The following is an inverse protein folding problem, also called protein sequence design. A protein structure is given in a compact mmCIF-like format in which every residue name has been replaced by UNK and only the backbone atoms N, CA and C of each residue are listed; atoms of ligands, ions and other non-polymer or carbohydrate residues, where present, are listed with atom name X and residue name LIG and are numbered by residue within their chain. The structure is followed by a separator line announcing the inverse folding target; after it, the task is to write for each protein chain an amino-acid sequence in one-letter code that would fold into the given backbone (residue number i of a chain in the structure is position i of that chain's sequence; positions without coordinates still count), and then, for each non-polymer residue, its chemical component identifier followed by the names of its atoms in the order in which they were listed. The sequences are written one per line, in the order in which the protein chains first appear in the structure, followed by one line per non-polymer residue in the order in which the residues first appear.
data_IF_896146175136
#
_entry.id   IF_896146175136
#
_cell.length_a   1.000
_cell.length_b   1.000
_cell.length_c   1.000
_cell.angle_alpha   90.00
_cell.angle_beta   90.00
_cell.angle_gamma   90.00
#
_symmetry.space_group_name_H-M   'P 1'
#
loop_
_entity.id
_entity.type
_entity.pdbx_description
1 polymer ?
#
# COMPACT_ATOMS: atom_id res chain seq x y z
N UNK A 1 19.66 -10.39 -47.31
CA UNK A 1 19.77 -8.16 -46.89
C UNK A 1 18.75 -8.20 -45.96
N UNK A 2 17.10 -9.16 -46.02
CA UNK A 2 16.31 -8.98 -44.95
C UNK A 2 16.88 -9.46 -43.45
N UNK A 3 17.66 -10.62 -43.12
CA UNK A 3 18.20 -11.07 -42.22
C UNK A 3 19.14 -9.73 -41.40
N UNK A 4 20.27 -9.67 -42.01
CA UNK A 4 21.71 -8.32 -41.76
C UNK A 4 20.96 -7.05 -40.76
N UNK A 5 19.52 -6.72 -41.73
CA UNK A 5 18.95 -5.30 -41.17
C UNK A 5 18.22 -5.45 -39.83
N UNK A 6 17.51 -6.89 -39.50
CA UNK A 6 17.14 -7.54 -38.19
C UNK A 6 18.18 -7.54 -37.05
N UNK A 7 19.55 -8.39 -37.44
CA UNK A 7 20.51 -8.43 -36.42
C UNK A 7 21.12 -7.18 -36.01
N UNK A 8 21.53 -6.20 -37.20
CA UNK A 8 21.80 -4.38 -36.68
C UNK A 8 20.44 -3.74 -35.97
N UNK A 9 19.58 -3.99 -36.25
CA UNK A 9 18.63 -3.60 -35.46
C UNK A 9 18.48 -3.70 -34.19
N UNK A 10 18.95 -5.59 -33.78
CA UNK A 10 18.82 -5.63 -32.40
C UNK A 10 20.17 -5.01 -31.50
N UNK A 11 21.07 -4.71 -32.05
CA UNK A 11 22.54 -4.49 -31.44
C UNK A 11 22.68 -2.96 -31.24
N UNK A 12 21.66 -1.90 -31.96
CA UNK A 12 21.68 -0.79 -32.02
C UNK A 12 20.51 -0.67 -30.75
N UNK A 13 19.67 -1.12 -30.34
CA UNK A 13 18.39 -1.04 -29.65
C UNK A 13 19.30 -1.48 -28.02
N UNK A 14 20.21 -2.46 -27.47
CA UNK A 14 21.05 -2.37 -26.58
C UNK A 14 21.91 -1.70 -25.76
N UNK A 15 22.44 -0.65 -26.78
CA UNK A 15 23.22 1.14 -26.45
C UNK A 15 22.00 1.93 -26.07
N UNK A 16 21.12 1.71 -26.55
CA UNK A 16 19.92 3.32 -25.88
C UNK A 16 19.08 2.99 -24.27
N UNK A 17 19.63 4.02 -24.03
CA UNK A 17 19.38 4.30 -22.62
C UNK A 17 18.14 3.49 -22.42
N UNK A 18 17.52 2.53 -21.81
CA UNK A 18 16.13 2.25 -20.87
C UNK A 18 14.94 2.92 -21.58
N UNK A 19 15.08 3.77 -20.84
CA UNK A 19 14.13 4.94 -21.05
C UNK A 19 13.58 5.42 -22.31
N UNK A 20 14.74 5.72 -23.63
CA UNK A 20 14.43 5.71 -24.93
C UNK A 20 13.86 4.25 -25.28
N UNK A 21 14.58 3.58 -24.63
CA UNK A 21 13.96 1.79 -25.40
C UNK A 21 12.50 1.82 -24.96
N UNK A 22 11.97 2.33 -24.07
CA UNK A 22 10.82 2.11 -23.05
C UNK A 22 9.62 2.89 -23.84
N UNK A 23 10.01 4.77 -24.25
CA UNK A 23 9.67 5.84 -25.45
C UNK A 23 9.70 4.98 -26.56
N UNK A 24 10.37 4.62 -27.09
CA UNK A 24 10.20 3.81 -28.83
C UNK A 24 8.76 2.83 -28.36
N UNK A 25 8.96 1.89 -27.38
CA UNK A 25 8.06 0.56 -27.89
C UNK A 25 6.72 1.15 -27.20
N UNK A 26 6.20 1.63 -25.93
CA UNK A 26 5.28 1.90 -25.26
C UNK A 26 4.39 3.11 -25.31
N UNK A 27 3.07 3.48 -25.86
CA UNK A 27 2.39 4.44 -25.82
C UNK A 27 2.46 5.95 -24.98
N UNK A 28 2.70 6.35 -25.32
CA UNK A 28 2.68 7.96 -24.74
C UNK A 28 1.83 7.50 -23.05
N UNK A 29 0.41 6.92 -23.37
CA UNK A 29 -0.38 6.33 -22.36
C UNK A 29 0.22 5.99 -21.43
N UNK A 30 0.39 4.76 -21.98
CA UNK A 30 0.69 3.67 -20.85
C UNK A 30 1.95 3.95 -19.66
N UNK A 31 3.14 4.71 -20.78
CA UNK A 31 4.26 5.51 -19.99
C UNK A 31 3.55 6.43 -18.91
N UNK A 32 2.64 7.19 -19.04
CA UNK A 32 1.87 8.19 -18.31
C UNK A 32 1.52 7.22 -16.88
N UNK A 33 0.51 6.32 -17.64
CA UNK A 33 -0.30 5.22 -16.45
C UNK A 33 0.70 4.53 -15.41
N UNK A 34 2.20 4.24 -16.00
CA UNK A 34 3.15 3.87 -15.56
C UNK A 34 3.58 4.72 -14.11
N UNK A 35 4.33 5.49 -14.22
CA UNK A 35 4.71 6.97 -13.82
C UNK A 35 3.66 6.92 -12.71
N UNK A 36 2.34 7.59 -13.58
CA UNK A 36 0.98 8.35 -12.30
C UNK A 36 0.99 6.96 -11.40
N UNK A 37 0.51 5.69 -11.75
CA UNK A 37 0.27 4.27 -10.42
C UNK A 37 1.77 4.57 -9.64
N UNK A 38 2.60 4.31 -10.52
CA UNK A 38 3.84 4.47 -9.41
C UNK A 38 4.23 5.82 -8.06
N UNK A 39 3.95 7.01 -8.31
CA UNK A 39 4.31 7.96 -7.76
C UNK A 39 2.96 7.79 -6.70
N UNK A 40 1.81 7.87 -7.36
CA UNK A 40 0.70 7.28 -6.54
C UNK A 40 0.78 6.66 -5.33
N UNK A 41 1.70 5.51 -5.93
CA UNK A 41 1.18 4.28 -5.08
C UNK A 41 2.12 4.50 -3.75
N UNK A 42 3.47 5.10 -4.32
CA UNK A 42 4.51 4.79 -3.34
C UNK A 42 4.10 5.75 -2.49
N UNK A 43 3.55 7.32 -2.61
CA UNK A 43 3.37 8.12 -1.63
C UNK A 43 2.34 7.86 -0.57
N UNK A 44 1.34 6.97 -1.32
CA UNK A 44 -0.06 7.61 -0.70
C UNK A 44 0.02 6.08 0.05
N UNK A 45 0.92 4.93 0.05
CA UNK A 45 0.21 3.54 0.51
C UNK A 45 0.98 3.55 2.17
N UNK A 46 2.01 4.14 2.52
CA UNK A 46 2.03 5.04 3.98
C UNK A 46 1.46 5.78 4.53
N UNK A 47 0.93 6.48 3.87
CA UNK A 47 0.89 7.92 4.29
C UNK A 47 -1.11 7.37 4.54
N UNK A 48 -1.85 8.55 5.68
CA UNK A 48 -3.11 8.02 5.85
C UNK A 48 -4.00 8.34 5.17
N UNK A 49 -3.88 8.24 3.80
CA UNK A 49 -4.85 8.93 3.02
C UNK A 49 -5.41 8.12 1.82
N UNK A 50 -5.04 6.84 1.88
CA UNK A 50 -5.43 5.85 0.94
C UNK A 50 -5.15 6.21 -0.68
N UNK A 51 -4.45 5.26 -0.82
CA UNK A 51 -3.65 4.81 -2.33
C UNK A 51 -4.63 4.06 -3.10
N UNK A 52 -5.44 3.33 -2.50
CA UNK A 52 -6.62 2.65 -3.58
C UNK A 52 -7.53 3.91 -3.89
N UNK A 53 -8.03 5.07 -3.07
CA UNK A 53 -9.09 5.93 -3.56
C UNK A 53 -8.47 7.05 -4.57
N UNK A 54 -7.09 7.20 -4.32
CA UNK A 54 -6.32 8.23 -5.30
C UNK A 54 -5.95 7.73 -6.79
N UNK A 55 -5.56 5.91 -6.77
CA UNK A 55 -5.76 5.44 -8.03
C UNK A 55 -6.97 5.34 -8.88
N UNK A 56 -8.74 5.05 -8.15
CA UNK A 56 -9.45 4.64 -8.94
C UNK A 56 -10.32 6.54 -9.34
N UNK A 57 -9.53 7.49 -8.47
CA UNK A 57 -9.69 8.98 -8.39
C UNK A 57 -9.13 9.11 -9.75
N UNK A 58 -7.90 8.97 -9.87
CA UNK A 58 -6.94 9.44 -10.80
C UNK A 58 -7.51 8.47 -11.99
N UNK A 59 -7.63 7.32 -12.53
CA UNK A 59 -8.36 6.63 -13.20
C UNK A 59 -9.59 6.81 -13.79
N UNK A 60 -10.48 7.76 -13.12
CA UNK A 60 -11.88 8.10 -13.77
C UNK A 60 -11.23 9.31 -14.03
N UNK A 61 -10.53 10.45 -13.73
CA UNK A 61 -10.21 11.60 -14.34
C UNK A 61 -9.32 11.48 -15.49
N UNK A 62 -8.78 10.96 -15.79
CA UNK A 62 -7.67 10.51 -17.28
C UNK A 62 -8.67 9.61 -18.03
N UNK A 63 -9.93 8.96 -17.31
CA UNK A 63 -10.69 8.30 -18.74
C UNK A 63 -10.04 6.91 -19.10
N UNK A 64 -9.14 6.68 -17.98
CA UNK A 64 -8.58 5.26 -18.88
C UNK A 64 -9.32 4.06 -18.42
N UNK A 65 -9.22 3.31 -19.53
CA UNK A 65 -10.28 2.17 -19.88
C UNK A 65 -10.21 1.05 -19.13
N UNK A 66 -9.25 1.15 -18.26
CA UNK A 66 -8.88 0.06 -17.49
C UNK A 66 -8.04 -0.18 -16.26
N UNK A 67 -7.85 -0.07 -15.24
CA UNK A 67 -6.57 -0.23 -14.33
C UNK A 67 -6.38 -1.50 -14.63
N UNK A 68 -5.03 -1.62 -15.08
CA UNK A 68 -3.90 -3.01 -14.83
C UNK A 68 -4.01 -3.49 -14.06
N UNK A 69 -4.86 -4.04 -13.33
CA UNK A 69 -4.24 -5.17 -12.30
C UNK A 69 -3.34 -5.52 -11.84
N UNK A 70 -2.12 -5.60 -12.57
CA UNK A 70 -0.93 -6.27 -12.76
C UNK A 70 -0.23 -5.14 -12.32
N UNK A 71 -0.49 -4.22 -13.11
CA UNK A 71 0.48 -2.84 -12.64
C UNK A 71 0.02 -2.23 -11.17
N UNK A 72 -0.79 -2.63 -10.57
CA UNK A 72 -1.55 -1.86 -9.21
C UNK A 72 -0.73 -3.31 -8.42
N UNK A 73 -0.62 -4.47 -8.85
CA UNK A 73 -0.06 -5.37 -7.63
C UNK A 73 1.61 -5.15 -7.96
N UNK A 74 2.09 -5.59 -9.10
CA UNK A 74 3.45 -4.72 -9.30
C UNK A 74 4.05 -3.62 -8.21
N UNK A 75 2.76 -2.24 -8.25
CA UNK A 75 3.16 -1.17 -7.49
C UNK A 75 3.26 -1.30 -6.09
N UNK A 76 2.17 -2.41 -5.48
CA UNK A 76 2.64 -3.00 -4.50
C UNK A 76 3.32 -3.61 -3.46
N UNK A 77 3.54 -4.57 -4.80
CA UNK A 77 5.02 -5.42 -4.42
C UNK A 77 6.13 -4.60 -4.13
N UNK A 78 6.55 -3.45 -5.31
CA UNK A 78 7.36 -2.24 -5.07
C UNK A 78 7.18 -1.65 -3.67
N UNK A 79 5.80 -1.00 -3.27
CA UNK A 79 5.90 -0.59 -1.41
C UNK A 79 6.63 -1.85 -0.62
N UNK A 80 5.59 -2.97 -0.72
CA UNK A 80 6.25 -4.02 0.31
C UNK A 80 8.26 -4.20 0.66
N UNK A 81 8.39 -4.32 -0.80
CA UNK A 81 10.13 -4.15 -0.75
C UNK A 81 10.53 -3.08 -0.12
N UNK A 82 10.21 -1.79 -0.11
CA UNK A 82 10.37 -0.95 0.39
C UNK A 82 10.01 -0.46 1.66
N UNK A 83 8.82 -1.23 2.22
CA UNK A 83 8.65 -0.82 4.09
C UNK A 83 9.88 -2.26 4.60
N UNK A 84 9.92 -3.41 3.94
CA UNK A 84 10.74 -4.29 4.26
C UNK A 84 12.49 -4.05 4.03
N UNK A 85 12.46 -3.10 3.24
CA UNK A 85 14.47 -2.92 3.17
C UNK A 85 14.28 -1.69 4.25
N UNK A 86 13.27 -0.77 4.16
CA UNK A 86 13.45 0.61 5.12
C UNK A 86 13.98 -0.10 6.84
N UNK A 87 13.15 -0.98 7.42
CA UNK A 87 12.87 -1.15 8.49
C UNK A 87 13.60 -2.80 8.68
N UNK A 88 14.87 -3.14 7.64
CA UNK A 88 15.51 -4.28 7.51
C UNK A 88 15.68 -5.14 8.82
N UNK A 89 16.81 -4.49 9.59
CA UNK A 89 16.78 -4.63 11.10
C UNK A 89 15.71 -4.94 12.46
N UNK A 90 14.63 -4.30 11.74
CA UNK A 90 13.39 -4.62 12.56
C UNK A 90 12.38 -6.16 12.10
N UNK A 91 12.57 -5.72 10.52
CA UNK A 91 12.01 -7.29 9.84
C UNK A 91 12.62 -8.15 9.95
N UNK A 92 14.36 -8.04 10.29
CA UNK A 92 14.62 -9.99 10.73
C UNK A 92 14.92 -10.07 11.64
N UNK A 93 14.24 -8.88 13.14
CA UNK A 93 14.37 -9.55 14.09
C UNK A 93 12.80 -10.12 14.85
N UNK A 94 11.76 -9.82 14.04
CA UNK A 94 10.47 -9.70 14.24
C UNK A 94 9.79 -11.10 13.38
N UNK A 95 10.50 -11.12 11.93
CA UNK A 95 10.00 -12.10 10.91
C UNK A 95 11.10 -12.89 10.40
N UNK A 96 11.95 -13.38 10.87
CA UNK A 96 12.82 -14.26 10.88
C UNK A 96 13.64 -14.50 11.90
N UNK A 97 13.95 -14.21 12.86
CA UNK A 97 14.31 -14.63 14.27
C UNK A 97 13.35 -14.65 14.97
N UNK A 98 12.02 -13.81 15.51
CA UNK A 98 10.44 -14.57 16.46
C UNK A 98 10.36 -15.57 16.06
N UNK A 99 10.27 -16.03 14.95
CA UNK A 99 9.95 -17.47 14.72
C UNK A 99 10.43 -18.17 15.00
N UNK A 100 11.49 -18.27 15.18
CA UNK A 100 12.82 -19.04 15.51
C UNK A 100 12.32 -19.73 17.42
N UNK A 101 12.06 -18.40 17.88
CA UNK A 101 12.26 -18.88 19.41
C UNK A 101 10.71 -19.43 19.78
N UNK A 102 9.84 -20.11 19.02
CA UNK A 102 8.71 -20.75 18.88
C UNK A 102 9.17 -22.03 19.95
N UNK A 103 10.42 -23.08 19.61
CA UNK A 103 10.37 -24.25 20.46
C UNK A 103 11.46 -23.44 21.92
N UNK A 104 11.83 -22.16 22.22
CA UNK A 104 12.26 -21.77 22.88
C UNK A 104 11.27 -21.12 24.50
N UNK A 105 11.82 -22.08 25.42
CA UNK A 105 11.44 -21.88 26.81
C UNK A 105 11.34 -20.52 27.13
N UNK A 106 12.12 -19.94 26.57
CA UNK A 106 11.36 -17.80 26.99
C UNK A 106 11.56 -17.16 25.96
N UNK A 107 10.07 -16.81 25.97
CA UNK A 107 9.66 -16.02 24.45
C UNK A 107 10.22 -14.39 24.46
N UNK A 108 10.74 -13.84 23.91
CA UNK A 108 11.31 -12.36 23.98
C UNK A 108 9.94 -11.64 23.43
N UNK A 109 10.31 -10.35 23.23
CA UNK A 109 9.42 -9.32 22.75
C UNK A 109 8.99 -9.26 21.13
N UNK A 110 10.51 -9.96 20.76
CA UNK A 110 10.12 -10.19 19.14
C UNK A 110 9.05 -11.25 18.92
N UNK A 111 9.26 -12.27 19.29
CA UNK A 111 7.99 -13.33 19.38
C UNK A 111 7.05 -13.16 19.54
N UNK A 112 7.27 -11.90 20.57
CA UNK A 112 5.00 -11.63 20.88
C UNK A 112 5.01 -10.80 20.55
N UNK A 113 5.88 -9.40 19.66
CA UNK A 113 5.53 -9.18 18.67
C UNK A 113 5.22 -9.87 16.78
N UNK A 114 5.95 -10.49 16.61
CA UNK A 114 6.07 -11.49 15.62
C UNK A 114 3.90 -12.34 15.66
N UNK A 115 3.79 -12.82 16.83
CA UNK A 115 2.92 -13.54 17.48
C UNK A 115 1.80 -12.31 17.17
N UNK A 116 1.48 -11.30 17.60
CA UNK A 116 0.52 -9.96 17.27
C UNK A 116 0.23 -9.73 16.12
N UNK A 117 1.61 -9.23 15.13
CA UNK A 117 1.40 -9.00 13.89
C UNK A 117 0.65 -9.86 12.76
N UNK A 118 0.91 -11.62 12.67
CA UNK A 118 0.32 -12.49 12.61
C UNK A 118 -0.97 -12.39 13.04
N UNK A 119 -1.53 -12.61 14.22
CA UNK A 119 -2.99 -12.36 14.70
C UNK A 119 -3.60 -11.21 13.65
N UNK A 120 -3.17 -10.49 13.98
CA UNK A 120 -3.68 -8.93 13.65
C UNK A 120 -3.89 -8.60 12.02
N UNK A 121 -3.05 -10.25 11.36
CA UNK A 121 -3.06 -9.94 9.32
C UNK A 121 -4.53 -11.08 9.39
N UNK A 122 -4.59 -11.93 10.16
CA UNK A 122 -5.27 -12.89 9.71
C UNK A 122 -7.08 -12.54 9.38
N UNK A 123 -7.62 -11.40 10.59
CA UNK A 123 -8.89 -10.57 9.62
C UNK A 123 -8.91 -10.41 8.64
N UNK A 124 -8.00 -9.36 8.24
CA UNK A 124 -8.26 -8.91 6.59
C UNK A 124 -7.72 -9.79 5.44
N UNK A 125 -7.32 -10.59 5.53
CA UNK A 125 -6.55 -11.94 4.89
C UNK A 125 -8.19 -12.60 4.58
N UNK A 126 -8.54 -13.25 5.81
CA UNK A 126 -10.10 -14.03 5.63
C UNK A 126 -10.67 -13.43 4.78
N UNK A 127 -11.11 -11.92 5.34
CA UNK A 127 -12.08 -11.17 4.60
C UNK A 127 -11.97 -10.35 3.44
N UNK A 128 -10.59 -10.55 2.57
CA UNK A 128 -10.59 -10.39 1.71
C UNK A 128 -10.21 -11.79 0.40
N UNK A 129 -9.95 -12.91 0.88
CA UNK A 129 -10.00 -13.98 0.33
C UNK A 129 -11.65 -14.25 0.17
N UNK A 130 -12.35 -13.95 1.08
CA UNK A 130 -14.06 -13.96 1.30
C UNK A 130 -14.85 -13.07 0.04
N UNK A 131 -14.04 -11.52 0.03
CA UNK A 131 -14.61 -10.89 -1.32
C UNK A 131 -14.14 -11.33 -2.45
N UNK A 132 -12.86 -11.49 -2.58
CA UNK A 132 -12.58 -12.22 -3.83
C UNK A 132 -13.09 -13.62 -4.37
N UNK A 133 -13.59 -14.10 -3.97
CA UNK A 133 -14.05 -15.83 -3.86
C UNK A 133 -15.54 -15.44 -4.15
N UNK A 134 -15.95 -14.58 -3.47
CA UNK A 134 -17.36 -14.23 -3.98
C UNK A 134 -17.64 -13.12 -5.10
N UNK A 135 -16.69 -12.61 -5.47
CA UNK A 135 -16.50 -11.74 -6.86
C UNK A 135 -17.45 -10.42 -6.17
N UNK A 136 -17.44 -9.83 -4.59
CA UNK A 136 -18.26 -9.19 -4.17
C UNK A 136 -17.47 -7.56 -4.46
N UNK A 137 -17.85 -6.90 -5.95
CA UNK A 137 -17.57 -5.74 -6.66
C UNK A 137 -18.38 -4.19 -6.58
N UNK A 138 -19.37 -4.08 -5.80
CA UNK A 138 -20.24 -3.25 -5.59
C UNK A 138 -19.56 -2.19 -4.53
N UNK A 139 -18.48 -2.72 -3.88
CA UNK A 139 -17.50 -1.69 -3.01
C UNK A 139 -16.65 -0.74 -3.73
N UNK A 140 -16.85 -0.57 -5.03
CA UNK A 140 -15.91 0.53 -5.80
C UNK A 140 -16.88 1.73 -6.61
N UNK A 141 -17.81 1.86 -5.68
CA UNK A 141 -18.74 2.97 -6.12
C UNK A 141 -18.19 3.87 -5.68
N UNK A 142 -17.77 5.52 -6.82
CA UNK A 142 -17.34 6.25 -6.58
C UNK A 142 -17.63 7.31 -4.86
N UNK A 143 -18.95 7.33 -4.86
CA UNK A 143 -19.64 7.75 -4.04
C UNK A 143 -19.22 6.98 -2.34
N UNK A 144 -19.19 5.80 -2.18
CA UNK A 144 -18.64 5.17 -1.33
C UNK A 144 -17.77 5.17 -0.69
N UNK A 145 -16.32 5.39 -2.13
CA UNK A 145 -14.86 5.91 -1.46
C UNK A 145 -14.84 6.98 -0.77
N UNK A 146 -15.52 7.81 -1.28
CA UNK A 146 -15.32 9.31 -1.12
C UNK A 146 -15.93 9.69 0.45
N UNK A 147 -17.16 8.87 0.33
CA UNK A 147 -17.91 8.90 1.74
C UNK A 147 -16.70 8.09 3.20
N UNK A 148 -16.61 6.75 2.84
CA UNK A 148 -15.29 6.23 3.60
C UNK A 148 -14.40 6.84 4.14
N UNK A 149 -13.87 7.72 3.06
CA UNK A 149 -12.75 9.04 3.19
C UNK A 149 -13.02 9.59 3.98
N UNK A 150 -14.18 10.36 4.37
CA UNK A 150 -14.53 11.68 4.99
C UNK A 150 -14.62 10.60 6.94
N UNK A 151 -15.50 9.63 6.49
CA UNK A 151 -15.79 8.89 8.35
C UNK A 151 -14.41 9.00 8.58
N UNK A 152 -13.17 7.66 7.77
CA UNK A 152 -12.46 7.06 8.25
C UNK A 152 -11.15 8.52 8.89
N UNK A 153 -11.29 9.63 8.08
CA UNK A 153 -10.80 10.94 8.34
C UNK A 153 -11.51 11.39 9.45
N UNK A 154 -12.47 11.88 9.99
CA UNK A 154 -13.09 11.83 10.97
C UNK A 154 -12.76 10.97 12.06
N UNK A 155 -12.37 9.78 11.94
CA UNK A 155 -12.34 8.37 13.05
C UNK A 155 -10.75 8.66 13.58
N UNK A 156 -9.86 9.40 12.30
CA UNK A 156 -8.49 9.71 12.57
C UNK A 156 -8.17 10.57 13.12
N UNK A 157 -9.14 11.77 12.90
CA UNK A 157 -9.11 13.33 14.12
C UNK A 157 -9.42 13.02 15.04
N UNK A 158 -10.24 12.41 15.78
CA UNK A 158 -10.70 12.12 16.94
C UNK A 158 -10.04 11.24 17.72
N UNK A 159 -8.90 10.05 17.10
CA UNK A 159 -8.30 9.26 18.16
C UNK A 159 -7.21 9.96 17.77
N UNK A 160 -6.78 10.94 16.83
CA UNK A 160 -5.44 11.91 17.65
C UNK A 160 -5.43 12.78 18.66
N UNK A 161 -6.82 13.36 19.20
CA UNK A 161 -7.46 13.72 20.09
C UNK A 161 -6.80 12.96 21.75
N UNK A 162 -6.56 12.09 21.48
CA UNK A 162 -6.31 11.25 22.54
C UNK A 162 -4.87 11.37 23.91
N UNK A 163 -4.55 11.96 24.78
CA UNK A 163 -3.51 11.71 25.22
C UNK A 163 -2.88 10.31 25.33
N UNK A 164 -1.71 9.83 24.64
CA UNK A 164 -1.01 8.36 24.68
C UNK A 164 0.04 8.44 25.43
N UNK A 165 0.38 7.33 25.77
CA UNK A 165 1.85 7.31 26.84
C UNK A 165 2.43 5.67 26.38
N UNK A 166 1.63 4.91 24.98
CA UNK A 166 2.03 3.58 25.05
C UNK A 166 2.84 3.56 24.08
N UNK A 167 4.06 2.85 24.37
CA UNK A 167 5.00 2.59 22.97
C UNK A 167 4.97 1.13 22.93
N UNK A 168 5.58 1.05 21.16
CA UNK A 168 5.56 -0.47 20.68
C UNK A 168 5.52 -1.65 21.84
N UNK A 169 6.11 -1.48 22.97
CA UNK A 169 6.80 -2.43 24.00
C UNK A 169 5.66 -2.99 24.64
N UNK A 170 4.85 -1.70 24.63
CA UNK A 170 3.70 -2.08 25.61
C UNK A 170 2.47 -3.04 24.64
N UNK A 171 2.68 -3.55 23.33
CA UNK A 171 1.49 -3.78 22.83
C UNK A 171 1.21 -5.29 23.23
N UNK A 172 -0.17 -5.23 23.48
CA UNK A 172 -0.42 -6.74 24.28
C UNK A 172 -1.47 -7.47 22.80
N UNK A 173 -1.38 -8.83 23.15
CA UNK A 173 -2.52 -9.46 22.04
C UNK A 173 -4.00 -9.26 22.14
N UNK A 174 -4.45 -8.54 23.05
CA UNK A 174 -5.61 -7.48 22.96
C UNK A 174 -5.75 -6.28 21.85
N UNK A 175 -4.81 -5.60 22.40
CA UNK A 175 -4.52 -4.25 21.33
C UNK A 175 -4.17 -4.82 19.83
N UNK A 176 -3.49 -6.18 19.71
CA UNK A 176 -3.43 -6.07 18.50
C UNK A 176 -4.47 -6.67 17.38
N UNK A 177 -5.06 -7.33 18.53
CA UNK A 177 -6.67 -8.20 17.42
C UNK A 177 -7.62 -7.43 17.56
N UNK A 178 -7.64 -6.26 18.11
CA UNK A 178 -8.54 -4.64 17.94
C UNK A 178 -7.89 -4.10 16.65
N UNK A 179 -6.76 -3.93 16.62
CA UNK A 179 -6.06 -3.39 15.48
C UNK A 179 -6.22 -4.20 14.16
N UNK A 180 -6.27 -5.63 14.06
CA UNK A 180 -6.70 -6.83 13.38
C UNK A 180 -7.93 -6.30 12.93
N UNK A 181 -8.67 -6.26 13.84
CA UNK A 181 -10.41 -6.21 13.20
C UNK A 181 -10.08 -4.83 12.29
N UNK A 182 -10.02 -3.58 13.14
CA UNK A 182 -10.37 -2.27 12.31
C UNK A 182 -9.73 -2.83 11.14
N UNK A 183 -8.54 -3.51 10.70
CA UNK A 183 -7.71 -3.75 9.36
C UNK A 183 -8.65 -4.04 8.44
N UNK A 184 -9.65 -4.68 8.72
CA UNK A 184 -10.85 -5.48 7.67
C UNK A 184 -11.59 -4.20 6.86
N UNK A 185 -11.91 -3.13 7.59
CA UNK A 185 -12.50 -1.56 7.18
C UNK A 185 -11.36 -1.20 5.94
N UNK A 186 -10.15 -1.58 6.11
CA UNK A 186 -9.16 -1.27 4.54
C UNK A 186 -9.41 -1.62 3.71
N UNK A 187 -10.26 -2.73 3.40
CA UNK A 187 -11.26 -3.72 2.01
C UNK A 187 -11.97 -2.65 1.24
N UNK A 188 -12.18 -1.37 1.98
CA UNK A 188 -13.31 -0.45 2.05
C UNK A 188 -12.32 0.60 1.16
N UNK A 189 -12.47 0.85 -0.19
CA UNK A 189 -11.81 1.87 -0.44
C UNK A 189 -12.07 2.87 -0.77
N UNK A 190 -10.98 3.97 0.13
CA UNK A 190 -11.27 4.98 0.69
C UNK A 190 -10.86 4.96 1.93
N UNK A 191 -10.76 4.18 2.19
CA UNK A 191 -10.47 3.95 4.00
C UNK A 191 -9.01 4.52 4.77
N UNK A 192 -8.18 4.11 4.08
CA UNK A 192 -6.90 3.76 3.89
C UNK A 192 -6.47 2.88 4.79
N UNK A 193 -5.92 1.95 4.44
CA UNK A 193 -5.28 0.76 5.37
C UNK A 193 -4.42 1.04 6.27
N UNK A 194 -3.32 1.88 6.14
CA UNK A 194 -2.49 2.79 7.07
C UNK A 194 -3.33 3.32 7.94
N UNK A 195 -4.36 4.29 7.87
CA UNK A 195 -4.92 5.14 8.37
C UNK A 195 -6.08 4.39 9.77
N UNK A 196 -6.88 3.36 9.03
CA UNK A 196 -7.27 2.95 9.88
C UNK A 196 -6.84 2.01 11.06
N UNK A 197 -5.43 1.45 10.68
CA UNK A 197 -4.62 0.65 11.79
C UNK A 197 -4.14 1.89 12.75
N UNK A 198 -3.62 3.06 12.14
CA UNK A 198 -3.33 3.80 13.04
C UNK A 198 -4.27 4.34 13.69
N UNK A 199 -5.79 4.90 13.77
CA UNK A 199 -6.74 4.95 14.47
C UNK A 199 -6.98 4.19 15.36
N UNK A 200 -6.96 2.90 14.92
CA UNK A 200 -7.01 1.84 16.29
C UNK A 200 -6.18 2.43 17.26
N UNK A 201 -4.94 2.41 16.73
CA UNK A 201 -3.49 2.15 17.78
C UNK A 201 -3.47 3.19 18.49
N UNK A 202 -3.85 4.52 18.03
CA UNK A 202 -4.56 5.71 18.45
C UNK A 202 -5.29 5.71 19.53
N UNK A 203 -6.36 5.11 19.66
CA UNK A 203 -7.52 4.90 20.20
C UNK A 203 -7.09 4.17 21.45
N UNK A 204 -6.28 3.07 21.36
CA UNK A 204 -5.76 2.24 22.26
C UNK A 204 -4.64 2.95 22.62
N UNK A 205 -4.33 3.78 22.59
CA UNK A 205 -3.46 4.93 23.48
C UNK A 205 -1.74 4.79 23.30
N UNK A 206 -1.49 4.14 22.27
CA UNK A 206 -0.34 4.57 21.19
C UNK A 206 0.23 5.71 21.33
N UNK A 207 1.26 6.00 20.80
CA UNK A 207 2.04 7.50 20.35
C UNK A 207 1.80 7.43 18.87
N UNK A 208 1.79 8.23 18.26
CA UNK A 208 2.26 8.83 16.94
C UNK A 208 2.79 7.31 16.34
N UNK A 209 4.07 8.19 16.86
CA UNK A 209 5.31 7.17 15.82
C UNK A 209 5.17 5.57 15.80
N UNK A 210 4.65 5.23 17.43
CA UNK A 210 4.44 3.36 17.72
C UNK A 210 3.37 3.42 16.51
N UNK A 211 2.26 3.92 16.52
CA UNK A 211 0.93 3.62 15.78
C UNK A 211 1.49 3.22 14.51
N UNK A 212 2.18 4.34 13.33
CA UNK A 212 2.48 4.65 12.70
C UNK A 212 3.66 3.35 12.13
N UNK A 213 4.81 2.78 13.30
CA UNK A 213 5.42 1.77 12.87
C UNK A 213 4.47 0.31 13.16
N UNK A 214 3.47 0.72 13.86
CA UNK A 214 2.68 -0.73 13.95
C UNK A 214 2.62 -1.23 12.32
N UNK A 215 1.42 -0.03 12.07
CA UNK A 215 0.65 0.08 10.99
C UNK A 215 1.56 -0.36 9.67
N UNK A 216 2.74 0.20 9.74
CA UNK A 216 3.88 -0.05 8.77
C UNK A 216 3.99 -1.50 8.85
N UNK A 217 4.75 -2.08 10.20
CA UNK A 217 4.93 -3.47 10.49
C UNK A 217 3.65 -4.67 9.84
N UNK A 218 2.80 -3.79 9.89
CA UNK A 218 0.97 -5.09 10.27
C UNK A 218 1.33 -5.08 8.04
N UNK A 219 1.70 -3.80 7.26
CA UNK A 219 1.32 -3.73 5.76
C UNK A 219 2.33 -5.27 5.32
N UNK A 220 3.40 -5.42 6.28
CA UNK A 220 3.84 -6.44 4.99
C UNK A 220 3.72 -7.76 5.20
N UNK A 221 2.64 -8.60 6.29
CA UNK A 221 1.72 -9.59 5.90
C UNK A 221 0.49 -9.02 5.26
N UNK A 222 -0.15 -8.19 5.61
CA UNK A 222 -1.31 -7.85 4.80
C UNK A 222 -1.24 -7.06 3.07
N UNK A 223 -0.17 -6.86 2.80
CA UNK A 223 0.25 -6.81 1.04
C UNK A 223 0.94 -8.38 0.45
N UNK A 224 1.45 -9.03 1.45
CA UNK A 224 1.56 -10.27 0.84
C UNK A 224 0.79 -11.17 0.67
N UNK A 225 -0.06 -11.27 1.51
CA UNK A 225 -0.93 -12.14 1.55
C UNK A 225 -1.96 -11.89 0.45
N UNK A 226 -2.50 -10.68 -0.17
CA UNK A 226 -3.22 -9.68 -1.24
C UNK A 226 -2.34 -9.87 -2.43
N UNK A 227 -1.20 -10.00 -2.69
CA UNK A 227 -0.16 -9.85 -3.86
C UNK A 227 -0.33 -11.26 -3.83
N UNK A 228 -0.33 -12.62 -3.21
CA UNK A 228 -0.32 -13.60 -3.11
C UNK A 228 -1.36 -14.39 -3.71
N UNK A 229 -2.64 -13.63 -3.64
CA UNK A 229 -3.66 -13.93 -3.80
C UNK A 229 -4.69 -13.43 -5.21
N UNK A 230 -3.22 -12.31 -6.08
CA UNK A 230 -3.43 -12.04 -6.88
C UNK A 230 -2.27 -12.39 -8.11
N UNK A 231 -1.23 -13.38 -7.51
CA UNK A 231 -0.48 -13.63 -8.33
C UNK A 231 -0.90 -14.72 -9.32
N UNK A 232 -1.42 -15.64 -9.22
CA UNK A 232 -2.21 -16.15 -9.93
C UNK A 232 -2.47 -15.79 -11.24
N UNK A 233 -3.60 -14.37 -10.71
CA UNK A 233 -4.16 -13.95 -12.39
C UNK A 233 -2.77 -13.37 -13.64
N UNK A 234 -2.10 -12.62 -12.37
CA UNK A 234 -1.01 -12.50 -13.43
C UNK A 234 0.26 -13.25 -14.19
N UNK A 235 0.68 -14.42 -14.10
CA UNK A 235 0.99 -15.55 -14.65
C UNK A 235 0.46 -16.12 -16.25
N UNK A 236 -0.58 -15.84 -15.80
CA UNK A 236 -1.42 -16.00 -17.13
C UNK A 236 -1.74 -15.39 -18.20
N UNK A 237 -1.01 -13.81 -18.10
CA UNK A 237 -0.35 -12.85 -18.82
C UNK A 237 0.82 -13.49 -19.74
N UNK A 238 1.17 -13.91 -20.94
CA UNK A 238 2.56 -14.24 -21.44
C UNK A 238 2.53 -12.68 -22.47
N UNK A 239 3.04 -11.91 -21.89
CA UNK A 239 3.71 -11.14 -22.80
C UNK A 239 4.63 -10.22 -22.24
N UNK A 240 5.72 -9.94 -23.32
CA UNK A 240 7.08 -9.59 -22.86
C UNK A 240 7.34 -8.31 -22.25
N UNK A 241 6.24 -7.39 -23.11
CA UNK A 241 6.18 -6.16 -22.86
C UNK A 241 5.44 -5.73 -21.40
N UNK A 242 4.78 -6.65 -21.03
CA UNK A 242 3.69 -6.94 -19.69
C UNK A 242 4.99 -6.74 -18.41
N UNK A 243 6.07 -7.80 -18.89
CA UNK A 243 7.11 -7.76 -17.96
C UNK A 243 8.02 -6.51 -17.56
N UNK A 244 8.08 -5.68 -18.73
CA UNK A 244 9.09 -4.47 -18.72
C UNK A 244 7.74 -3.09 -17.50
N UNK A 245 6.73 -3.69 -18.49
CA UNK A 245 5.59 -2.49 -17.55
C UNK A 245 5.92 -2.90 -15.76
N UNK A 246 5.43 -4.28 -15.66
CA UNK A 246 5.73 -4.65 -14.15
C UNK A 246 6.80 -4.15 -13.71
N UNK A 247 8.09 -4.44 -14.01
CA UNK A 247 9.05 -4.07 -13.37
C UNK A 247 9.36 -3.22 -13.22
N UNK A 248 9.07 -1.84 -14.14
CA UNK A 248 9.44 -0.20 -14.20
C UNK A 248 8.60 0.20 -12.86
N UNK A 249 6.95 -0.59 -12.82
CA UNK A 249 6.14 0.49 -11.72
C UNK A 249 6.59 -0.01 -10.46
N UNK A 250 7.33 -1.68 -10.66
CA UNK A 250 7.77 -2.24 -9.10
C UNK A 250 8.71 -1.29 -8.57
N UNK A 251 9.97 -1.13 -9.11
CA UNK A 251 10.98 -0.10 -8.96
C UNK A 251 10.85 1.31 -8.81
N UNK A 252 9.73 1.75 -9.76
CA UNK A 252 9.43 2.89 -9.16
C UNK A 252 8.62 3.33 -7.82
N UNK A 253 7.71 2.53 -7.56
CA UNK A 253 7.10 2.57 -6.28
C UNK A 253 7.33 2.13 -5.58
N UNK A 254 8.54 1.20 -5.16
CA UNK A 254 9.54 1.22 -4.31
C UNK A 254 10.45 2.79 -4.01
N UNK A 255 10.81 3.30 -5.08
CA UNK A 255 11.95 4.52 -5.13
C UNK A 255 10.74 5.36 -3.91
N UNK A 256 9.69 5.50 -4.42
CA UNK A 256 9.01 6.76 -4.24
C UNK A 256 8.29 6.42 -2.79
N UNK A 257 8.56 4.74 -2.15
CA UNK A 257 7.37 4.40 -1.25
C UNK A 257 9.20 4.76 0.28
N UNK A 258 10.42 4.09 -0.38
CA UNK A 258 11.39 4.51 0.64
C UNK A 258 11.39 5.96 0.73
N UNK A 259 11.47 6.38 -0.29
CA UNK A 259 12.02 8.20 0.36
C UNK A 259 10.34 8.73 1.16
N UNK A 260 8.99 7.86 0.82
CA UNK A 260 8.20 8.58 1.76
C UNK A 260 7.95 8.22 3.26
N UNK A 261 8.44 7.05 3.00
CA UNK A 261 8.37 6.21 4.46
C UNK A 261 9.59 6.87 5.55
N UNK A 262 10.99 7.64 4.97
CA UNK A 262 11.24 8.16 6.16
C UNK A 262 11.12 9.69 5.81
N UNK A 263 10.57 10.37 5.06
CA UNK A 263 10.06 11.65 5.45
C UNK A 263 8.78 11.18 6.38
N UNK A 264 7.58 10.84 6.08
CA UNK A 264 7.09 10.54 6.98
C UNK A 264 7.19 10.51 8.46
N UNK A 265 8.15 9.31 8.36
CA UNK A 265 8.56 9.26 10.32
C UNK A 265 9.11 11.08 10.80
N UNK A 266 9.85 11.51 10.23
CA UNK A 266 10.46 12.47 10.01
C UNK A 266 9.62 13.74 10.37
N UNK A 267 8.49 13.87 9.42
CA UNK A 267 7.48 14.72 9.59
C UNK A 267 6.31 14.50 10.89
N UNK A 268 6.45 13.02 11.23
CA UNK A 268 5.39 12.86 12.33
C UNK A 268 6.22 13.51 13.75
N UNK A 269 7.28 13.75 14.00
CA UNK A 269 8.16 14.30 15.00
C UNK A 269 7.72 15.94 14.86
N UNK A 270 7.31 16.29 14.26
CA UNK A 270 6.77 18.01 13.87
C UNK A 270 5.35 18.47 14.05
N UNK A 271 4.39 17.50 13.42
CA UNK A 271 3.03 17.69 12.86
C UNK A 271 2.17 16.58 13.41
N UNK A 272 1.10 17.41 13.36
CA UNK A 272 -0.08 15.38 14.19
C UNK A 272 -1.04 15.47 12.48
N UNK A 273 -1.86 14.70 13.01
CA UNK A 273 -2.71 13.80 11.67
C UNK A 273 -3.67 14.80 11.29
N UNK A 274 -3.50 15.81 11.63
CA UNK A 274 -5.13 17.13 11.11
C UNK A 274 -5.06 17.25 9.64
N UNK A 275 -3.60 17.47 9.31
CA UNK A 275 -2.51 17.45 7.97
C UNK A 275 -3.32 16.94 6.89
N UNK A 276 -3.40 15.68 7.33
CA UNK A 276 -3.84 14.52 6.17
C UNK A 276 -5.18 14.48 6.51
N UNK A 277 -6.21 14.69 7.33
CA UNK A 277 -7.76 14.60 7.74
C UNK A 277 -7.89 15.64 6.82
N UNK A 278 -7.36 16.97 6.91
CA UNK A 278 -7.92 17.82 5.97
C UNK A 278 -7.44 17.96 4.67
N UNK A 279 -6.54 17.31 4.02
CA UNK A 279 -6.52 16.68 2.57
C UNK A 279 -7.35 15.54 1.99
N UNK A 280 -7.75 14.80 3.00
CA UNK A 280 -8.37 13.46 2.90
C UNK A 280 -9.95 13.85 2.27
N UNK A 281 -10.42 14.62 3.24
CA UNK A 281 -11.17 15.40 3.13
C UNK A 281 -12.11 16.37 2.04
N UNK A 282 -10.98 17.19 1.68
CA UNK A 282 -11.06 18.00 0.44
C UNK A 282 -10.73 17.18 -0.66
N UNK A 283 -9.74 16.16 -1.05
CA UNK A 283 -9.71 15.30 -1.96
C UNK A 283 -11.16 14.60 -2.11
N UNK A 284 -11.88 13.74 -1.03
CA UNK A 284 -12.80 13.41 -1.09
C UNK A 284 -14.07 14.25 -1.32
N UNK A 285 -14.48 15.37 -0.94
CA UNK A 285 -15.25 16.48 -1.44
C UNK A 285 -15.28 17.06 -3.02
N UNK A 286 -14.10 17.07 -3.26
CA UNK A 286 -13.50 17.10 -4.69
C UNK A 286 -13.79 16.22 -5.91
N UNK A 287 -14.00 15.18 -5.41
CA UNK A 287 -14.43 13.69 -6.09
C UNK A 287 -15.74 13.69 -6.49
N UNK A 288 -16.45 13.88 -4.91
CA UNK A 288 -18.06 14.63 -4.82
C UNK A 288 -18.32 15.10 -6.05
N UNK A 289 -18.09 16.55 -6.42
CA UNK A 289 -18.30 17.20 -6.99
C UNK A 289 -18.09 17.13 -8.50
N UNK A 290 -16.91 16.27 -8.62
CA UNK A 290 -16.22 15.81 -9.95
C UNK A 290 -17.16 14.83 -10.45
N UNK A 291 -18.13 14.13 -9.70
CA UNK A 291 -18.49 13.28 -9.89
C UNK A 291 -20.25 13.03 -10.57
N UNK A 292 -20.59 14.44 -9.63
CA UNK A 292 -22.12 14.88 -9.79
C UNK A 292 -22.26 16.14 -11.15
N UNK A 293 -20.65 16.29 -11.68
CA UNK A 293 -20.29 17.31 -13.49
C UNK A 293 -20.36 16.69 -14.54
N UNK A 294 -19.51 14.98 -14.46
CA UNK A 294 -18.92 14.52 -15.58
C UNK A 294 -19.51 12.90 -15.70
#
# INVERSE_FOLDING_TARGET
MLVLSKLFMNFYIFRLPLWILMAAIMDFENLLQILVTSIVQGITEFLPISSSGHLIFINELFSWKDINLTLIVAAHLGTLFAVTNYFWEDCKKYFLLGPLEIFSKKKTFNFNLFLNLFYSSIPIIIFGAFLKFYKINYIYHSWLIACSAIIFSLLLFFSDKNKTKKKLNDISFKDSFIIGIFQIFALIPGSSRAGVCITAARFLGFNRICAVKYSMYLSIPAISGATFLMFFDIIKQNSFFLWIEVISVFFLSFLFAYFTISFFLKLLKKINFNFFVIYRILVAIFFLIYLDFF
#
